data_IF_634484218156
#
_entry.id   IF_634484218156
#
_cell.length_a   1.000
_cell.length_b   1.000
_cell.length_c   1.000
_cell.angle_alpha   90.00
_cell.angle_beta   90.00
_cell.angle_gamma   90.00
#
_symmetry.space_group_name_H-M   'P 1'
#
loop_
_entity.id
_entity.type
_entity.pdbx_description
1 polymer ?
#
# COMPACT_ATOMS: atom_id res chain seq x y z
N UNK A 1 8.53 -76.61 -21.60
CA UNK A 1 9.12 -75.12 -20.86
C UNK A 1 8.19 -73.99 -21.26
N UNK A 2 8.03 -73.31 -19.75
CA UNK A 2 6.36 -72.66 -19.79
C UNK A 2 7.84 -71.08 -19.60
N UNK A 3 7.69 -70.38 -20.50
CA UNK A 3 7.90 -68.89 -20.12
C UNK A 3 7.30 -67.58 -19.37
N UNK A 4 7.49 -67.12 -18.77
CA UNK A 4 6.60 -66.26 -17.79
C UNK A 4 7.40 -64.84 -18.50
N UNK A 5 6.10 -63.97 -19.16
CA UNK A 5 6.84 -62.79 -19.11
C UNK A 5 6.06 -61.83 -18.08
N UNK A 6 7.01 -61.24 -17.43
CA UNK A 6 6.99 -59.91 -16.38
C UNK A 6 6.82 -58.77 -17.09
N UNK A 7 5.67 -58.26 -16.69
CA UNK A 7 5.16 -56.89 -17.19
C UNK A 7 5.95 -55.91 -15.92
N UNK A 8 6.59 -55.35 -16.33
CA UNK A 8 7.04 -53.88 -15.10
C UNK A 8 6.15 -52.81 -15.78
N UNK A 9 5.54 -52.65 -14.94
CA UNK A 9 4.43 -51.40 -14.84
C UNK A 9 5.52 -49.72 -14.48
N UNK A 10 5.52 -49.26 -15.26
CA UNK A 10 6.44 -47.69 -14.85
C UNK A 10 5.25 -46.28 -14.38
N UNK A 11 5.01 -46.37 -13.33
CA UNK A 11 4.44 -45.16 -12.32
C UNK A 11 5.00 -44.01 -13.02
N UNK A 12 4.87 -43.55 -13.96
CA UNK A 12 5.32 -41.58 -14.08
C UNK A 12 4.43 -40.89 -13.06
N UNK A 13 5.38 -40.45 -11.92
CA UNK A 13 4.90 -39.43 -11.16
C UNK A 13 4.90 -38.03 -11.44
N UNK A 14 3.25 -37.78 -12.25
CA UNK A 14 3.36 -36.22 -12.51
C UNK A 14 3.60 -35.29 -11.30
N UNK A 15 4.35 -34.85 -10.86
CA UNK A 15 4.69 -33.86 -10.27
C UNK A 15 4.43 -32.76 -10.32
N UNK A 16 3.49 -32.37 -9.78
CA UNK A 16 2.20 -31.14 -9.87
C UNK A 16 3.33 -30.03 -9.54
N UNK A 17 3.84 -29.20 -10.82
CA UNK A 17 4.92 -27.76 -10.40
C UNK A 17 3.78 -27.19 -9.57
N UNK A 18 3.75 -26.30 -8.57
CA UNK A 18 3.25 -25.42 -8.16
C UNK A 18 3.67 -24.04 -8.51
N UNK A 19 2.51 -23.57 -9.98
CA UNK A 19 2.46 -22.44 -9.77
C UNK A 19 3.18 -21.46 -9.08
N UNK A 20 3.79 -20.67 -8.91
CA UNK A 20 4.43 -19.76 -7.17
C UNK A 20 2.91 -18.76 -7.71
N UNK A 21 2.81 -17.86 -6.70
CA UNK A 21 1.74 -16.50 -7.18
C UNK A 21 2.01 -15.84 -8.17
N UNK A 22 0.93 -15.29 -8.82
CA UNK A 22 1.09 -14.40 -9.61
C UNK A 22 1.02 -12.71 -9.34
N UNK A 23 2.38 -12.08 -9.04
CA UNK A 23 2.07 -10.18 -8.59
C UNK A 23 1.81 -9.60 -9.99
N UNK A 24 0.93 -8.64 -9.52
CA UNK A 24 0.82 -7.54 -10.75
C UNK A 24 0.29 -6.34 -10.25
N UNK A 25 0.37 -5.26 -11.20
CA UNK A 25 0.20 -3.92 -10.31
C UNK A 25 -0.98 -3.27 -11.07
N UNK A 26 -1.84 -2.66 -10.34
CA UNK A 26 -2.51 -1.20 -11.68
C UNK A 26 -2.47 -0.60 -10.48
N UNK A 27 -3.13 0.81 -10.81
CA UNK A 27 -3.08 2.23 -10.76
C UNK A 27 -4.07 2.90 -10.99
N UNK A 28 -4.43 3.74 -9.76
CA UNK A 28 -5.64 4.90 -9.88
C UNK A 28 -5.37 5.96 -9.43
N UNK A 29 -5.73 7.21 -10.02
CA UNK A 29 -5.28 8.42 -9.75
C UNK A 29 -6.07 9.10 -8.64
N UNK A 30 -5.53 10.01 -7.90
CA UNK A 30 -5.82 10.85 -6.48
C UNK A 30 -6.25 12.47 -7.35
N UNK A 31 -7.19 12.36 -7.42
CA UNK A 31 -7.24 13.85 -8.05
C UNK A 31 -8.93 14.56 -7.36
N UNK A 32 -8.24 15.94 -7.21
CA UNK A 32 -9.86 16.37 -6.70
C UNK A 32 -10.47 17.36 -7.40
N UNK A 33 -11.39 18.00 -7.00
CA UNK A 33 -11.94 19.15 -8.00
C UNK A 33 -11.42 20.21 -7.71
N UNK A 34 -11.36 20.97 -8.84
CA UNK A 34 -10.28 22.21 -8.93
C UNK A 34 -8.74 21.43 -9.87
N UNK A 35 -8.70 20.67 -10.12
CA UNK A 35 -7.48 20.17 -10.21
C UNK A 35 -7.34 20.43 -11.95
N UNK A 36 -6.65 20.88 -12.15
CA UNK A 36 -6.30 21.73 -13.42
C UNK A 36 -6.22 20.39 -14.65
N UNK A 37 -7.58 20.49 -16.08
CA UNK A 37 -7.71 19.53 -16.58
C UNK A 37 -7.84 18.31 -16.30
N UNK A 38 -8.23 17.52 -14.76
CA UNK A 38 -8.39 16.32 -14.83
C UNK A 38 -9.97 15.67 -14.56
N UNK A 39 -10.99 14.77 -14.46
CA UNK A 39 -11.55 14.36 -14.07
C UNK A 39 -11.42 14.09 -11.91
N UNK A 40 -12.24 14.89 -11.50
CA UNK A 40 -12.16 14.40 -10.30
C UNK A 40 -12.35 13.14 -9.66
N UNK A 41 -11.23 12.21 -8.71
CA UNK A 41 -11.65 10.87 -8.20
C UNK A 41 -12.18 11.05 -7.05
N UNK A 42 -11.88 11.95 -6.30
CA UNK A 42 -11.80 12.61 -5.15
C UNK A 42 -13.37 13.34 -4.76
N UNK A 43 -14.11 13.58 -4.00
CA UNK A 43 -15.14 14.56 -3.57
C UNK A 43 -15.06 14.50 -2.30
N UNK A 44 -15.05 15.76 -1.62
CA UNK A 44 -15.12 16.35 -0.16
C UNK A 44 -16.26 15.51 0.84
N UNK A 45 -16.03 15.07 1.73
CA UNK A 45 -17.44 14.44 2.42
C UNK A 45 -17.47 15.41 3.64
N UNK A 46 -16.52 16.10 4.20
CA UNK A 46 -17.06 16.62 5.24
C UNK A 46 -15.57 18.03 5.42
N UNK A 47 -15.70 19.08 5.65
CA UNK A 47 -14.96 19.87 6.16
C UNK A 47 -15.56 20.83 7.82
N UNK A 48 -14.69 21.62 8.03
CA UNK A 48 -14.35 21.81 9.48
C UNK A 48 -13.68 22.61 9.64
N UNK A 49 -14.55 23.96 9.75
CA UNK A 49 -14.14 25.36 9.70
C UNK A 49 -12.83 25.72 10.73
N UNK A 50 -13.07 25.04 12.15
CA UNK A 50 -12.60 25.41 13.18
C UNK A 50 -11.30 25.07 13.18
N UNK A 51 -10.94 23.50 12.74
CA UNK A 51 -10.00 22.77 12.77
C UNK A 51 -9.23 22.78 11.29
N UNK A 52 -9.89 23.57 10.45
CA UNK A 52 -9.18 23.30 8.98
C UNK A 52 -8.93 22.16 8.71
N UNK A 53 -9.33 20.63 9.25
CA UNK A 53 -9.77 20.11 8.54
C UNK A 53 -10.57 19.69 7.47
N UNK A 54 -10.18 18.97 6.88
CA UNK A 54 -10.77 17.97 5.32
C UNK A 54 -10.84 16.95 5.11
N UNK A 55 -11.62 16.33 4.89
CA UNK A 55 -12.25 14.35 4.54
C UNK A 55 -12.75 14.43 3.08
N UNK A 56 -12.41 13.45 2.59
CA UNK A 56 -12.54 13.47 1.09
C UNK A 56 -12.63 11.76 1.09
N UNK A 57 -13.58 11.28 -0.05
CA UNK A 57 -13.62 9.86 -0.31
C UNK A 57 -13.78 9.79 -2.04
N UNK A 58 -12.62 8.96 -1.99
CA UNK A 58 -11.80 9.05 -3.29
C UNK A 58 -12.47 7.36 -4.02
N UNK A 59 -12.58 7.08 -5.72
CA UNK A 59 -12.21 6.09 -6.34
C UNK A 59 -11.13 5.53 -6.32
N UNK A 60 -11.10 4.22 -5.94
CA UNK A 60 -10.00 3.18 -5.84
C UNK A 60 -10.44 2.26 -6.98
N UNK A 61 -9.77 1.24 -6.44
CA UNK A 61 -9.55 -0.09 -7.73
C UNK A 61 -10.60 -0.90 -7.34
N UNK A 62 -11.23 -1.91 -8.12
CA UNK A 62 -12.35 -3.10 -7.97
C UNK A 62 -13.44 -2.26 -6.90
N UNK A 63 -13.33 -1.85 -6.74
CA UNK A 63 -15.02 -0.82 -5.91
C UNK A 63 -13.98 -0.44 -4.80
N UNK A 64 -12.86 -0.68 -4.30
CA UNK A 64 -12.47 0.03 -3.08
C UNK A 64 -12.11 1.22 -2.91
N UNK A 65 -13.18 1.60 -1.93
CA UNK A 65 -12.51 3.32 -1.71
C UNK A 65 -11.52 3.93 -1.16
N UNK A 66 -11.15 4.64 -1.45
CA UNK A 66 -10.01 5.75 -0.42
C UNK A 66 -10.42 6.68 0.19
N UNK A 67 -10.18 6.78 1.32
CA UNK A 67 -10.47 8.14 2.51
C UNK A 67 -9.33 8.42 2.70
N UNK A 68 -9.00 10.03 2.56
CA UNK A 68 -8.15 10.66 3.07
C UNK A 68 -8.87 11.91 3.83
N UNK A 69 -7.97 12.18 5.02
CA UNK A 69 -8.41 13.22 5.83
C UNK A 69 -6.91 13.92 5.62
N UNK A 70 -7.18 15.18 5.83
CA UNK A 70 -6.28 16.12 5.75
C UNK A 70 -6.21 17.04 6.93
N UNK A 71 -5.58 18.04 7.55
CA UNK A 71 -5.90 18.55 9.07
C UNK A 71 -4.56 18.15 10.10
N UNK A 72 -3.84 19.82 10.54
CA UNK A 72 -2.74 20.34 10.84
C UNK A 72 -1.61 20.00 9.87
N UNK A 73 -1.62 20.18 8.66
CA UNK A 73 -0.76 19.68 7.76
C UNK A 73 -0.57 18.83 7.60
N UNK A 74 -0.89 17.70 7.80
CA UNK A 74 -0.96 16.24 8.02
C UNK A 74 -2.18 15.18 6.55
N UNK A 75 -1.87 14.02 6.24
CA UNK A 75 -2.75 13.71 5.62
C UNK A 75 -2.79 12.03 6.35
N UNK A 76 -4.12 11.47 5.91
CA UNK A 76 -4.36 10.42 7.00
C UNK A 76 -4.90 9.45 5.26
N UNK A 77 -4.48 8.21 5.30
CA UNK A 77 -5.64 7.56 4.32
C UNK A 77 -5.82 6.15 4.67
N UNK A 78 -7.09 6.00 4.31
CA UNK A 78 -7.35 4.63 4.78
C UNK A 78 -8.10 4.10 3.14
N UNK A 79 -8.66 2.56 3.22
CA UNK A 79 -9.07 1.98 2.16
C UNK A 79 -9.91 0.97 2.30
N UNK A 80 -10.87 0.48 1.50
CA UNK A 80 -12.19 -0.55 1.20
C UNK A 80 -13.36 0.24 2.33
N UNK A 81 -13.62 -1.03 2.87
CA UNK A 81 -15.04 -1.11 3.40
C UNK A 81 -15.53 -0.17 4.94
N UNK A 82 -14.10 -0.60 5.59
CA UNK A 82 -14.56 0.55 6.92
C UNK A 82 -13.15 1.32 7.07
N UNK A 83 -12.75 1.81 6.08
CA UNK A 83 -11.61 2.85 5.97
C UNK A 83 -11.14 3.28 6.62
N UNK A 84 -12.29 4.39 6.83
CA UNK A 84 -11.85 5.11 8.34
C UNK A 84 -11.72 4.84 10.13
N UNK A 85 -12.15 3.21 10.24
CA UNK A 85 -12.08 2.60 11.33
C UNK A 85 -11.02 1.56 10.84
N UNK A 86 -10.53 1.45 9.81
CA UNK A 86 -8.83 0.80 9.94
C UNK A 86 -8.01 1.22 10.74
N UNK A 87 -7.19 0.86 10.87
CA UNK A 87 -5.83 1.17 11.76
C UNK A 87 -4.96 2.36 11.00
N UNK A 88 -4.70 1.98 10.00
CA UNK A 88 -3.79 2.49 8.59
C UNK A 88 -4.83 4.13 8.43
N UNK A 89 -5.58 3.95 8.83
CA UNK A 89 -6.13 5.53 8.57
C UNK A 89 -6.12 6.73 9.64
N UNK A 90 -5.43 5.87 10.66
CA UNK A 90 -4.92 6.80 11.79
C UNK A 90 -3.30 6.59 11.97
N UNK A 91 -2.75 6.15 10.83
CA UNK A 91 -1.37 6.28 10.72
C UNK A 91 -0.65 7.49 10.11
N UNK A 92 0.05 8.31 10.45
CA UNK A 92 0.77 9.33 9.42
C UNK A 92 2.34 9.33 9.76
N UNK A 93 2.86 10.74 9.24
CA UNK A 93 3.97 10.63 9.41
C UNK A 93 4.15 12.09 10.56
N UNK A 94 4.68 12.17 11.54
CA UNK A 94 4.98 13.53 12.64
C UNK A 94 4.89 14.69 12.09
N UNK A 95 5.90 14.89 10.83
CA UNK A 95 5.85 16.18 10.37
C UNK A 95 5.20 16.66 8.92
N UNK A 96 4.71 17.80 8.65
CA UNK A 96 3.68 18.06 7.53
C UNK A 96 4.17 16.87 6.33
N UNK A 97 2.55 16.66 6.05
CA UNK A 97 3.13 16.16 4.80
C UNK A 97 1.93 16.11 4.14
N UNK A 98 1.89 15.58 2.71
CA UNK A 98 1.02 15.02 1.88
C UNK A 98 1.16 14.13 1.12
N UNK A 99 0.31 13.60 0.12
CA UNK A 99 0.17 12.13 -0.73
C UNK A 99 0.53 12.41 -2.24
N UNK A 100 0.90 11.74 -2.55
CA UNK A 100 1.10 11.90 -4.81
C UNK A 100 0.08 11.28 -5.16
N UNK A 101 -0.38 11.57 -6.05
CA UNK A 101 -1.78 11.82 -7.03
C UNK A 101 -2.21 10.54 -7.37
N UNK A 102 -1.24 9.37 -7.15
CA UNK A 102 -1.45 8.15 -7.98
C UNK A 102 -1.36 6.75 -6.88
N UNK A 103 -1.96 6.01 -6.40
CA UNK A 103 -2.26 4.83 -6.06
C UNK A 103 -1.63 3.42 -6.72
N UNK A 104 -0.79 2.97 -6.64
CA UNK A 104 -0.33 1.76 -7.01
C UNK A 104 -0.95 0.44 -6.07
N UNK A 105 -2.10 -0.33 -6.64
CA UNK A 105 -2.54 -1.63 -6.12
C UNK A 105 -1.66 -2.64 -6.44
N UNK A 106 -1.07 -3.24 -5.30
CA UNK A 106 -0.13 -4.43 -5.12
C UNK A 106 -1.49 -5.56 -5.53
N UNK A 107 -1.34 -6.60 -6.61
CA UNK A 107 -2.46 -7.95 -7.09
C UNK A 107 -1.60 -9.34 -6.78
N UNK A 108 -1.96 -10.27 -5.90
CA UNK A 108 -1.74 -11.42 -5.89
C UNK A 108 -3.02 -12.48 -6.78
N UNK A 109 -2.82 -13.15 -7.63
CA UNK A 109 -3.59 -13.94 -8.40
C UNK A 109 -4.64 -12.95 -8.80
N UNK A 110 -4.65 -11.60 -9.26
CA UNK A 110 -5.42 -10.75 -9.60
C UNK A 110 -6.75 -9.77 -8.29
N UNK A 111 -6.35 -10.18 -7.47
CA UNK A 111 -6.74 -9.76 -6.27
C UNK A 111 -5.76 -8.41 -5.09
N UNK A 112 -6.13 -7.11 -4.74
CA UNK A 112 -5.31 -6.32 -4.15
C UNK A 112 -5.58 -6.79 -2.75
N UNK A 113 -3.91 -6.91 -2.82
CA UNK A 113 -3.07 -7.22 -1.13
C UNK A 113 -2.67 -6.04 -0.64
N UNK A 114 -2.35 -4.90 -1.38
CA UNK A 114 -1.80 -3.94 -0.36
C UNK A 114 -1.89 -2.98 -1.64
N UNK A 115 -1.67 -1.92 -1.23
CA UNK A 115 -1.75 -0.19 -1.52
C UNK A 115 0.01 0.11 -1.53
N UNK A 116 0.87 1.18 -2.55
CA UNK A 116 1.44 1.64 -2.81
C UNK A 116 1.52 3.39 -2.79
N UNK A 117 1.56 3.95 -1.91
CA UNK A 117 1.08 5.23 -1.66
C UNK A 117 2.95 5.93 -1.74
N UNK A 118 2.74 7.22 -2.32
CA UNK A 118 4.42 8.07 -2.03
C UNK A 118 3.67 8.97 -1.21
N UNK A 119 4.88 9.52 -0.32
CA UNK A 119 4.28 10.46 1.04
C UNK A 119 5.01 11.67 0.76
N UNK A 120 4.92 12.81 0.71
CA UNK A 120 6.11 14.01 0.39
C UNK A 120 6.05 14.55 1.60
N UNK A 121 7.43 14.75 2.49
CA UNK A 121 7.06 15.41 3.75
C UNK A 121 8.23 16.23 3.55
N UNK A 122 7.58 17.54 4.65
CA UNK A 122 8.27 18.50 4.61
C UNK A 122 8.41 18.80 6.19
N UNK A 123 9.48 19.86 6.47
CA UNK A 123 10.12 20.01 7.79
C UNK A 123 11.37 20.83 7.87
N UNK A 124 11.37 22.28 8.39
CA UNK A 124 12.52 22.82 8.51
C UNK A 124 13.62 23.17 7.24
N UNK A 125 12.62 23.14 5.60
CA UNK A 125 12.80 23.40 4.81
C UNK A 125 13.50 22.38 3.94
N UNK A 126 13.61 21.21 4.76
CA UNK A 126 13.88 19.77 4.30
C UNK A 126 12.71 19.31 3.33
N UNK A 127 13.29 18.40 2.47
CA UNK A 127 12.00 17.75 1.50
C UNK A 127 12.46 16.11 1.44
N UNK A 128 11.37 15.07 1.82
CA UNK A 128 11.53 13.93 1.71
C UNK A 128 10.59 13.27 1.36
N UNK A 129 10.76 11.92 0.51
CA UNK A 129 9.43 11.40 -0.37
C UNK A 129 9.75 9.83 0.27
N UNK A 130 8.66 9.13 0.55
CA UNK A 130 8.56 8.14 0.94
C UNK A 130 7.43 7.60 0.43
N UNK A 131 7.71 6.01 -0.37
CA UNK A 131 6.45 5.29 -0.55
C UNK A 131 6.33 4.10 0.67
N UNK A 132 5.11 4.18 1.05
CA UNK A 132 4.38 3.62 2.27
C UNK A 132 3.79 2.47 1.72
N UNK A 133 3.64 1.57 1.68
CA UNK A 133 3.06 0.29 2.05
C UNK A 133 1.92 -0.36 2.81
N UNK A 134 0.65 -0.40 2.40
CA UNK A 134 -0.20 -0.67 3.57
C UNK A 134 -1.23 -1.98 3.17
N UNK A 135 -0.75 -2.95 3.76
CA UNK A 135 -1.90 -4.13 3.41
C UNK A 135 -3.72 -3.69 3.40
N UNK A 136 -3.88 -4.68 2.67
CA UNK A 136 -5.78 -4.59 2.31
C UNK A 136 -5.96 -5.53 3.10
N UNK A 137 -6.63 -6.00 4.01
CA UNK A 137 -7.43 -6.91 4.58
C UNK A 137 -8.23 -6.43 5.63
N UNK A 138 -9.48 -6.75 5.17
CA UNK A 138 -10.48 -6.27 6.12
C UNK A 138 -10.37 -6.24 7.47
N UNK A 139 -10.35 -5.51 8.55
CA UNK A 139 -10.20 -5.24 9.80
C UNK A 139 -8.53 -5.65 10.25
N UNK A 140 -7.80 -5.61 9.06
CA UNK A 140 -6.55 -5.73 9.65
C UNK A 140 -5.48 -4.99 8.28
N UNK A 141 -5.65 -3.73 8.35
CA UNK A 141 -4.66 -2.43 7.49
C UNK A 141 -3.79 -1.96 8.25
N UNK A 142 -2.69 -1.75 8.27
CA UNK A 142 -1.64 -1.16 8.55
C UNK A 142 -0.91 -0.85 7.67
N UNK A 143 0.08 0.26 7.54
CA UNK A 143 1.21 0.49 7.26
C UNK A 143 1.92 -0.47 7.25
N UNK A 144 3.07 -1.37 6.25
CA UNK A 144 3.20 -2.60 6.67
C UNK A 144 4.93 -2.63 6.31
N UNK A 145 5.19 -1.18 5.38
CA UNK A 145 6.62 -1.24 4.94
C UNK A 145 6.53 0.32 4.41
N UNK A 146 7.93 0.79 5.04
CA UNK A 146 8.27 2.44 4.23
C UNK A 146 9.36 2.04 3.55
N UNK A 147 9.94 2.93 2.48
CA UNK A 147 10.80 2.92 1.73
C UNK A 147 11.08 4.09 1.48
N UNK A 148 12.62 4.82 1.66
CA UNK A 148 12.79 5.83 1.43
C UNK A 148 12.84 5.98 -0.08
N UNK A 149 11.97 7.07 -0.95
CA UNK A 149 12.43 7.12 -2.37
C UNK A 149 13.32 8.06 -2.33
N UNK A 150 14.28 9.24 -1.86
CA UNK A 150 15.04 10.00 -2.16
C UNK A 150 16.16 9.19 -1.53
N UNK A 151 16.18 8.50 -1.27
CA UNK A 151 17.62 7.45 -0.61
C UNK A 151 17.63 6.63 -1.74
N UNK A 152 16.95 5.72 -2.46
CA UNK A 152 16.89 4.54 -3.45
C UNK A 152 16.11 4.66 -4.17
N UNK A 153 17.70 4.46 -5.75
CA UNK A 153 17.16 4.95 -6.81
C UNK A 153 15.51 3.65 -7.81
N UNK A 154 15.82 2.32 -6.88
CA UNK A 154 14.74 1.65 -7.31
C UNK A 154 13.64 1.43 -6.20
N UNK A 155 13.30 2.53 -5.35
CA UNK A 155 12.17 2.19 -4.58
C UNK A 155 11.41 1.79 -5.14
N UNK A 156 10.36 1.85 -6.59
CA UNK A 156 9.16 1.01 -6.50
C UNK A 156 9.33 -0.32 -6.43
N UNK A 157 10.53 -0.86 -7.13
CA UNK A 157 10.58 -2.11 -6.83
C UNK A 157 10.72 -2.62 -5.47
N UNK A 158 11.75 -1.96 -4.69
CA UNK A 158 11.44 -2.56 -3.56
C UNK A 158 10.54 -2.42 -2.57
N UNK A 159 9.66 -1.07 -3.12
CA UNK A 159 8.39 -1.17 -2.66
C UNK A 159 7.30 -2.25 -2.56
N UNK A 160 7.53 -2.82 -4.17
CA UNK A 160 6.72 -4.19 -4.76
C UNK A 160 7.36 -4.99 -3.89
N UNK A 161 8.20 -5.09 -3.79
CA UNK A 161 8.77 -6.56 -3.02
C UNK A 161 8.13 -6.57 -1.43
N UNK A 162 8.24 -5.30 -0.72
CA UNK A 162 7.76 -5.28 0.24
C UNK A 162 6.43 -6.00 0.21
N UNK A 163 5.63 -5.18 -0.44
CA UNK A 163 4.33 -5.55 -0.54
C UNK A 163 4.39 -7.38 -0.83
N UNK A 164 4.75 -7.89 -1.76
CA UNK A 164 4.74 -8.97 -2.29
C UNK A 164 5.36 -9.79 -0.76
N UNK A 165 6.25 -9.59 -0.37
CA UNK A 165 6.94 -10.24 1.08
C UNK A 165 5.77 -10.21 2.10
N UNK A 166 4.97 -9.17 2.80
CA UNK A 166 4.37 -9.13 3.84
C UNK A 166 3.02 -8.88 4.04
N UNK A 167 2.56 -8.70 2.46
CA UNK A 167 0.50 -8.68 2.49
C UNK A 167 -0.07 -9.26 2.69
N UNK A 168 -0.69 -9.57 4.25
CA UNK A 168 -1.22 -11.06 4.42
C UNK A 168 -0.22 -11.68 5.66
N UNK A 169 0.98 -10.80 6.38
CA UNK A 169 1.82 -11.37 7.45
C UNK A 169 1.69 -10.96 8.45
N UNK A 170 1.25 -9.64 8.29
CA UNK A 170 1.39 -9.01 9.57
C UNK A 170 0.06 -9.24 9.78
N UNK A 171 -0.02 -8.28 11.84
CA UNK A 171 -1.08 -8.51 12.39
C UNK A 171 -1.25 -7.12 12.64
N UNK A 172 -2.16 -6.39 12.45
CA UNK A 172 -1.88 -4.80 12.20
C UNK A 172 -2.89 -4.86 13.86
N UNK A 173 -1.73 -3.91 14.73
CA UNK A 173 -2.01 -3.13 15.66
C UNK A 173 -1.74 -2.12 15.73
N UNK A 174 -2.46 -1.35 17.70
CA UNK A 174 -1.77 -0.02 17.45
C UNK A 174 -0.52 0.95 18.22
N UNK A 175 0.47 -0.69 17.97
CA UNK A 175 1.73 -1.00 18.22
C UNK A 175 2.73 -1.02 16.57
N UNK A 176 1.86 -1.39 15.85
CA UNK A 176 2.66 -2.09 14.85
C UNK A 176 3.41 -0.43 13.64
N UNK A 177 4.82 -1.56 13.68
CA UNK A 177 5.86 -0.42 13.14
C UNK A 177 6.07 -0.86 12.02
N UNK A 178 6.12 -0.09 10.71
CA UNK A 178 6.69 -0.46 9.72
C UNK A 178 7.93 -1.07 9.23
N UNK A 179 8.02 -2.11 8.46
CA UNK A 179 9.28 -2.56 8.14
C UNK A 179 9.93 -1.69 7.27
N UNK A 180 11.23 -1.14 7.52
CA UNK A 180 11.65 -0.24 6.40
C UNK A 180 12.78 -1.31 5.89
N UNK A 181 12.36 -1.25 3.65
CA UNK A 181 13.06 -1.59 3.15
C UNK A 181 14.00 -0.74 2.22
N UNK A 182 15.28 -1.23 2.51
CA UNK A 182 16.62 -0.19 1.54
C UNK A 182 17.45 0.45 2.62
N UNK A 183 18.10 1.86 2.02
CA UNK A 183 18.41 2.68 2.88
C UNK A 183 17.23 4.10 3.15
N UNK A 184 17.34 3.90 4.42
CA UNK A 184 16.41 5.09 5.11
C UNK A 184 17.36 6.56 5.39
N UNK A 185 16.64 7.71 5.50
CA UNK A 185 16.66 8.70 5.97
C UNK A 185 16.10 8.92 7.46
N UNK A 186 17.30 9.27 8.67
CA UNK A 186 16.59 8.74 10.04
C UNK A 186 16.04 10.47 10.52
N UNK A 187 16.04 11.24 9.48
CA UNK A 187 15.79 12.63 9.95
C UNK A 187 14.49 12.56 9.10
N UNK A 188 14.08 11.73 8.42
CA UNK A 188 12.81 11.90 7.32
C UNK A 188 11.37 11.17 7.81
N UNK A 189 11.78 10.09 9.01
CA UNK A 189 10.84 9.01 9.30
C UNK A 189 11.00 8.48 10.77
N UNK A 190 11.53 9.11 11.28
CA UNK A 190 11.71 9.38 13.08
C UNK A 190 10.88 10.48 13.61
N UNK A 191 9.58 9.42 14.38
CA UNK A 191 8.97 10.23 15.33
C UNK A 191 9.71 11.12 16.74
N UNK A 192 10.02 12.69 16.51
CA UNK A 192 10.86 12.85 17.65
C UNK A 192 9.48 12.91 18.87
#
# INVERSE_FOLDING_TARGET
MRVTIAFAAAMLAAGAASAGAKYDSVYTDLTFEGDAGAKATCKGTSADEESGSVTFACKGHDGIKVYLAEGDLRTYVGYGWNGKGEHAYSQTFPMFNTVGDKIEWRLKDGKPVATILRWKMSSDGKQGEVLVVTQLEEGNQCWIARVSASKNKDANELARKAADDLAGTVHCTDESVPTDYGALDDEDIQPR
#
